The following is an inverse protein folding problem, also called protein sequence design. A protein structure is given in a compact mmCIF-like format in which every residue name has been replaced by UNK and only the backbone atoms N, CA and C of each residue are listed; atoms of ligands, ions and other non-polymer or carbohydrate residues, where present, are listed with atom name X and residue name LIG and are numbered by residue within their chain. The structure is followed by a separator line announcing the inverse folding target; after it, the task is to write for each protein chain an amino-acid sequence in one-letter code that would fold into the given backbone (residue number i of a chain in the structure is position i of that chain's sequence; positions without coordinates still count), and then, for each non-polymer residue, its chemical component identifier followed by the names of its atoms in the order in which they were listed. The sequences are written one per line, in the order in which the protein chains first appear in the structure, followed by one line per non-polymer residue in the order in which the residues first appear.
data_IF_546090085550
#
_entry.id   IF_546090085550
#
_cell.length_a   1.000
_cell.length_b   1.000
_cell.length_c   1.000
_cell.angle_alpha   90.00
_cell.angle_beta   90.00
_cell.angle_gamma   90.00
#
_symmetry.space_group_name_H-M   'P 1'
#
loop_
_entity.id
_entity.type
_entity.pdbx_description
1 polymer ?
#
# COMPACT_ATOMS: atom_id res chain seq x y z
N UNK A 1 10.64 -26.05 -31.81
CA UNK A 1 10.48 -24.67 -31.88
C UNK A 1 9.77 -23.78 -30.10
N UNK A 2 10.40 -23.39 -29.71
CA UNK A 2 10.20 -22.93 -28.43
C UNK A 2 8.96 -21.80 -28.11
N UNK A 3 7.73 -22.16 -27.67
CA UNK A 3 6.62 -21.61 -27.39
C UNK A 3 7.93 -20.08 -27.05
N UNK A 4 7.44 -18.88 -27.59
CA UNK A 4 7.88 -17.81 -27.13
C UNK A 4 6.83 -17.00 -26.33
N UNK A 5 6.66 -17.35 -24.63
CA UNK A 5 5.91 -16.71 -24.11
C UNK A 5 6.38 -15.47 -23.92
N UNK A 6 5.51 -14.31 -24.80
CA UNK A 6 5.19 -12.97 -24.56
C UNK A 6 4.35 -12.94 -23.67
N UNK A 7 3.61 -13.23 -22.50
CA UNK A 7 3.02 -13.30 -21.42
C UNK A 7 3.03 -11.76 -21.08
N UNK A 8 2.08 -10.76 -21.11
CA UNK A 8 2.11 -9.53 -21.05
C UNK A 8 2.91 -9.32 -19.67
N UNK A 9 4.07 -8.46 -19.29
CA UNK A 9 4.77 -8.54 -17.83
C UNK A 9 3.70 -7.47 -17.20
N UNK A 10 3.08 -7.88 -15.81
CA UNK A 10 2.25 -6.91 -15.35
C UNK A 10 3.09 -5.90 -14.79
N UNK A 11 2.87 -4.38 -14.84
CA UNK A 11 2.99 -3.56 -14.46
C UNK A 11 2.81 -3.56 -13.03
N UNK A 12 4.45 -3.50 -12.40
CA UNK A 12 4.35 -3.13 -11.25
C UNK A 12 4.12 -2.40 -10.69
N UNK A 13 3.36 -2.41 -9.39
CA UNK A 13 2.41 -1.20 -8.61
C UNK A 13 3.40 -0.46 -8.38
N UNK A 14 3.40 0.61 -8.49
CA UNK A 14 4.23 1.40 -7.71
C UNK A 14 4.20 1.09 -6.39
N UNK A 15 4.78 1.44 -5.47
CA UNK A 15 5.01 0.92 -4.04
C UNK A 15 4.77 2.01 -3.24
N UNK A 16 3.49 1.94 -2.68
CA UNK A 16 3.43 3.39 -1.49
C UNK A 16 4.81 3.87 -1.19
N UNK A 17 5.23 5.08 -1.45
CA UNK A 17 6.27 5.93 -0.82
C UNK A 17 5.70 6.32 0.59
N UNK A 18 6.56 5.57 1.83
CA UNK A 18 5.74 6.42 3.44
C UNK A 18 6.67 7.79 2.98
N UNK A 19 6.11 8.75 3.41
CA UNK A 19 6.66 10.19 3.40
C UNK A 19 6.87 10.54 4.88
N UNK A 20 8.46 10.78 5.16
CA UNK A 20 8.45 11.56 6.47
C UNK A 20 7.86 11.84 6.91
N UNK A 21 6.95 13.30 5.88
CA UNK A 21 5.59 13.86 6.35
C UNK A 21 4.65 13.05 7.03
N UNK A 22 4.17 11.85 6.67
CA UNK A 22 3.07 11.04 7.17
C UNK A 22 4.09 10.69 8.38
N UNK A 23 5.07 10.03 8.69
CA UNK A 23 5.70 9.95 9.83
C UNK A 23 5.76 10.81 10.66
N UNK A 24 6.22 11.99 10.54
CA UNK A 24 5.86 13.19 11.29
C UNK A 24 4.18 13.39 11.82
N UNK A 25 3.12 13.17 10.82
CA UNK A 25 2.11 13.48 11.47
C UNK A 25 1.41 12.09 12.49
N UNK A 26 2.01 11.35 12.17
CA UNK A 26 1.72 10.05 13.09
C UNK A 26 2.43 10.13 14.97
N UNK A 27 3.89 11.05 14.76
CA UNK A 27 4.95 10.85 15.57
C UNK A 27 3.39 12.11 16.68
N UNK A 28 3.51 13.34 15.76
CA UNK A 28 2.40 14.13 16.28
C UNK A 28 1.27 13.96 16.84
N UNK A 29 0.68 12.59 16.31
CA UNK A 29 -0.37 12.08 16.77
C UNK A 29 -0.28 11.25 17.65
N UNK A 30 0.72 10.21 18.09
CA UNK A 30 1.10 9.44 18.68
C UNK A 30 1.14 10.26 20.44
N UNK A 31 2.16 11.63 20.15
CA UNK A 31 2.19 11.75 21.13
C UNK A 31 0.74 12.67 21.93
N UNK A 32 -0.06 13.44 21.08
CA UNK A 32 -1.49 13.96 21.17
C UNK A 32 -2.70 12.58 21.98
N UNK A 33 -2.69 11.32 21.28
CA UNK A 33 -3.29 10.54 22.72
C UNK A 33 -2.65 9.38 23.25
N UNK A 34 -1.51 10.06 23.61
CA UNK A 34 -0.54 9.21 24.86
C UNK A 34 -0.29 7.46 24.17
N UNK A 35 -0.60 7.69 22.64
CA UNK A 35 0.10 6.23 21.76
C UNK A 35 1.43 6.32 21.59
N UNK A 36 2.15 7.41 22.06
CA UNK A 36 3.71 7.04 21.77
C UNK A 36 4.19 6.22 23.35
N UNK A 37 3.42 6.41 24.52
CA UNK A 37 4.19 5.91 25.42
C UNK A 37 3.60 4.78 25.73
N UNK A 38 2.73 4.02 24.83
CA UNK A 38 2.17 2.28 24.92
C UNK A 38 3.36 1.65 24.08
N UNK A 39 3.62 1.83 23.04
CA UNK A 39 4.66 1.84 21.99
C UNK A 39 5.77 1.29 22.82
N UNK A 40 6.53 0.15 22.39
CA UNK A 40 8.12 -0.45 22.56
C UNK A 40 9.19 0.75 22.72
N UNK A 41 10.23 1.29 23.59
CA UNK A 41 11.31 1.69 23.13
C UNK A 41 11.99 1.92 21.87
N UNK A 42 12.26 0.73 21.10
CA UNK A 42 12.39 0.61 20.12
C UNK A 42 11.44 1.27 18.60
N UNK A 43 10.19 1.35 19.27
CA UNK A 43 10.19 1.25 18.10
C UNK A 43 9.70 3.13 17.99
N UNK A 44 9.75 3.71 19.64
CA UNK A 44 10.03 5.44 19.71
C UNK A 44 10.79 5.43 19.25
N UNK A 45 12.09 5.01 19.51
CA UNK A 45 13.51 5.32 18.68
C UNK A 45 13.03 5.73 17.40
N UNK A 46 12.71 4.48 16.94
CA UNK A 46 12.37 4.24 15.25
C UNK A 46 11.35 5.31 14.51
N UNK A 47 10.63 5.85 15.38
CA UNK A 47 9.70 6.86 15.10
C UNK A 47 10.05 8.23 15.06
N UNK A 48 10.82 8.38 15.61
CA UNK A 48 11.09 9.51 16.25
C UNK A 48 12.72 9.87 15.15
N UNK A 49 13.41 8.65 15.11
CA UNK A 49 14.36 8.72 14.05
C UNK A 49 13.71 9.27 12.26
N UNK A 50 13.14 8.35 12.18
CA UNK A 50 12.10 7.80 11.01
C UNK A 50 11.74 9.20 10.71
N UNK A 51 11.06 9.92 11.18
CA UNK A 51 10.72 11.55 10.73
C UNK A 51 11.59 12.89 10.21
N UNK A 52 12.68 12.47 10.84
CA UNK A 52 13.95 12.91 10.38
C UNK A 52 14.98 12.70 9.29
N UNK A 53 14.55 11.60 8.85
CA UNK A 53 14.92 11.05 7.25
C UNK A 53 14.21 11.81 5.84
N UNK A 54 15.33 12.25 4.80
CA UNK A 54 14.68 12.99 3.95
C UNK A 54 14.03 12.05 3.13
N UNK A 55 13.91 10.75 2.58
CA UNK A 55 13.39 9.86 2.34
C UNK A 55 13.12 7.98 2.77
N UNK A 56 12.59 7.26 2.70
CA UNK A 56 11.93 6.19 3.51
C UNK A 56 12.08 5.27 2.15
N UNK A 57 13.62 4.87 1.66
CA UNK A 57 13.93 3.73 0.81
C UNK A 57 13.83 2.27 1.36
N UNK A 58 14.41 1.88 2.47
CA UNK A 58 14.74 0.90 2.83
C UNK A 58 13.42 0.03 3.09
N UNK A 59 12.72 -1.33 1.99
CA UNK A 59 11.21 -1.86 2.46
C UNK A 59 11.96 -2.52 3.97
N UNK A 60 12.32 -2.60 4.83
CA UNK A 60 12.47 -3.29 5.95
C UNK A 60 12.01 -1.97 6.94
N UNK A 61 12.81 -0.99 6.77
CA UNK A 61 12.22 0.67 6.97
C UNK A 61 10.75 0.54 7.27
N UNK A 62 10.22 0.45 6.20
CA UNK A 62 8.82 1.02 5.68
C UNK A 62 7.91 0.29 6.65
N UNK A 63 8.38 -1.77 6.31
CA UNK A 63 7.54 -2.65 6.99
C UNK A 63 7.58 -1.67 8.51
N UNK A 64 8.30 -1.86 9.18
CA UNK A 64 8.56 -1.35 10.76
C UNK A 64 7.74 -0.25 10.90
N UNK A 65 7.84 0.80 10.26
CA UNK A 65 6.82 2.17 10.05
C UNK A 65 5.75 1.94 10.07
N UNK A 66 4.51 1.00 9.11
CA UNK A 66 3.85 0.08 8.84
C UNK A 66 3.09 -0.39 10.41
N UNK A 67 4.62 -1.10 11.04
CA UNK A 67 3.48 -2.05 12.17
C UNK A 67 3.87 -0.87 13.70
N UNK A 68 3.94 0.20 13.16
CA UNK A 68 3.85 1.36 14.30
C UNK A 68 2.88 1.80 14.07
N UNK A 69 2.45 2.51 12.58
CA UNK A 69 1.01 2.78 12.12
C UNK A 69 -0.04 1.96 12.73
N UNK A 70 -0.12 1.17 12.32
CA UNK A 70 -1.22 0.24 12.84
C UNK A 70 -1.55 0.30 14.14
N UNK A 71 -0.50 0.41 15.46
CA UNK A 71 -1.16 0.75 16.13
C UNK A 71 -0.95 2.15 16.87
N UNK A 72 -0.66 3.13 16.17
CA UNK A 72 -0.67 4.65 16.47
C UNK A 72 -1.98 5.25 15.66
N UNK A 73 -2.70 4.82 14.56
CA UNK A 73 -3.23 5.14 13.72
C UNK A 73 -3.57 3.88 12.72
N UNK A 74 -4.13 3.50 13.64
CA UNK A 74 -5.00 2.07 12.58
C UNK A 74 -5.56 2.55 10.99
N UNK A 75 -6.64 3.43 11.28
CA UNK A 75 -7.34 4.00 10.11
C UNK A 75 -6.35 4.77 9.10
N UNK A 76 -5.34 4.91 9.42
CA UNK A 76 -4.94 5.24 8.28
C UNK A 76 -3.86 4.07 7.76
N UNK A 77 -3.26 3.49 8.55
CA UNK A 77 -2.59 1.93 8.25
C UNK A 77 -3.91 1.40 7.63
N UNK A 78 -4.94 1.00 7.78
CA UNK A 78 -5.86 0.34 6.95
C UNK A 78 -5.69 0.79 5.91
N UNK A 79 -5.89 2.53 5.08
CA UNK A 79 -6.26 3.09 4.45
C UNK A 79 -4.96 2.39 3.16
N UNK A 80 -3.52 2.87 3.72
CA UNK A 80 -2.40 2.58 3.40
C UNK A 80 -2.45 1.45 2.65
N UNK A 81 -2.92 0.33 3.37
CA UNK A 81 -2.78 -1.06 3.05
C UNK A 81 -4.40 -1.31 2.01
N UNK A 82 -5.27 -1.00 2.02
CA UNK A 82 -6.04 -0.74 1.33
C UNK A 82 -5.49 -0.37 -0.19
N UNK A 83 -4.97 0.51 -0.45
CA UNK A 83 -4.70 1.41 -1.60
C UNK A 83 -3.61 0.54 -2.21
N UNK A 84 -2.59 -0.49 -1.40
CA UNK A 84 -1.61 -1.15 -2.06
C UNK A 84 -2.65 -2.58 -3.00
N UNK A 85 -3.48 -2.96 -2.06
CA UNK A 85 -4.35 -3.87 -2.24
C UNK A 85 -4.99 -3.61 -3.76
N UNK A 86 -5.18 -2.42 -3.69
CA UNK A 86 -6.18 -1.80 -4.80
C UNK A 86 -5.25 -1.60 -6.03
N UNK A 87 -4.22 -1.35 -5.72
CA UNK A 87 -3.03 -1.28 -6.86
C UNK A 87 -2.76 -2.61 -7.34
N UNK A 88 -2.60 -3.74 -6.58
CA UNK A 88 -2.27 -5.35 -6.82
C UNK A 88 -3.59 -5.49 -8.11
N UNK A 89 -4.32 -5.30 -7.55
CA UNK A 89 -5.79 -6.05 -8.32
C UNK A 89 -5.92 -5.23 -9.53
N UNK A 90 -5.37 -3.95 -9.41
CA UNK A 90 -5.84 -3.41 -10.54
C UNK A 90 -4.81 -3.58 -11.48
N UNK A 91 -3.31 -4.27 -10.96
CA UNK A 91 -3.01 -4.86 -12.10
C UNK A 91 -3.11 -6.09 -12.84
N UNK A 92 -3.46 -7.08 -11.61
CA UNK A 92 -4.37 -8.90 -11.98
C UNK A 92 -4.97 -8.31 -12.93
N UNK A 93 -6.17 -7.60 -12.87
CA UNK A 93 -7.20 -6.82 -13.76
C UNK A 93 -6.72 -6.53 -15.32
N UNK A 94 -5.99 -5.11 -15.13
CA UNK A 94 -5.24 -4.88 -16.35
C UNK A 94 -4.80 -6.52 -16.91
N UNK A 95 -3.88 -7.04 -16.81
CA UNK A 95 -3.31 -8.15 -16.90
C UNK A 95 -4.05 -9.21 -17.53
N UNK A 96 -5.73 -9.68 -16.68
CA UNK A 96 -6.76 -10.72 -17.27
C UNK A 96 -7.12 -9.84 -18.69
N UNK A 97 -7.50 -8.73 -18.18
CA UNK A 97 -8.17 -8.14 -19.59
C UNK A 97 -6.98 -8.12 -20.90
N UNK A 98 -6.01 -7.87 -20.89
CA UNK A 98 -5.39 -8.31 -22.04
C UNK A 98 -4.95 -9.64 -22.37
N UNK A 99 -5.04 -10.50 -21.38
CA UNK A 99 -5.46 -12.07 -22.11
C UNK A 99 -6.46 -12.41 -22.64
N UNK A 100 -7.82 -11.91 -22.47
CA UNK A 100 -8.50 -11.59 -22.59
C UNK A 100 -8.71 -11.18 -24.43
N UNK A 101 -7.55 -10.27 -24.56
CA UNK A 101 -7.66 -9.57 -26.05
C UNK A 101 -8.61 -8.07 -25.88
N UNK A 102 -8.79 -8.07 -24.45
CA UNK A 102 -10.26 -6.63 -24.14
C UNK A 102 -9.29 -5.37 -23.87
N UNK A 103 -8.34 -4.75 -25.23
CA UNK A 103 -7.42 -3.83 -25.15
C UNK A 103 -8.21 -2.42 -24.53
N UNK A 104 -9.22 -1.82 -25.05
CA UNK A 104 -10.23 -0.84 -24.92
C UNK A 104 -10.38 -0.52 -23.13
N UNK A 105 -10.38 -2.01 -22.76
CA UNK A 105 -10.58 -2.29 -21.12
C UNK A 105 -9.48 -1.99 -20.50
N UNK A 106 -8.34 -2.20 -20.64
CA UNK A 106 -7.03 -2.69 -20.49
C UNK A 106 -6.38 -0.73 -19.81
N UNK A 107 -6.91 -0.53 -21.19
CA UNK A 107 -6.73 1.43 -21.47
C UNK A 107 -7.29 1.75 -20.15
N UNK A 108 -8.46 1.54 -20.13
CA UNK A 108 -9.31 2.39 -19.51
C UNK A 108 -9.41 2.04 -18.17
N UNK A 109 -8.81 0.48 -17.05
CA UNK A 109 -8.15 0.60 -16.31
C UNK A 109 -6.92 1.23 -15.66
N UNK A 110 -6.13 1.10 -17.00
CA UNK A 110 -4.63 2.32 -16.79
C UNK A 110 -4.89 3.72 -16.26
N UNK A 111 -5.93 4.52 -16.62
CA UNK A 111 -6.35 5.47 -16.23
C UNK A 111 -7.31 5.92 -15.18
N UNK A 112 -6.90 4.32 -14.46
CA UNK A 112 -8.32 4.43 -13.46
C UNK A 112 -7.95 5.72 -11.94
N UNK A 113 -8.75 6.35 -11.39
CA UNK A 113 -8.32 7.37 -10.42
C UNK A 113 -8.01 6.97 -9.33
N UNK A 114 -7.95 7.82 -8.30
CA UNK A 114 -7.46 7.40 -6.74
C UNK A 114 -8.29 6.22 -6.17
N UNK A 115 -9.32 6.77 -6.61
CA UNK A 115 -10.99 6.65 -5.72
C UNK A 115 -11.22 5.65 -5.69
N UNK A 116 -10.75 4.90 -7.29
CA UNK A 116 -11.10 3.40 -7.83
C UNK A 116 -10.42 2.69 -6.94
N UNK A 117 -8.94 2.91 -7.45
CA UNK A 117 -8.15 2.25 -6.53
C UNK A 117 -8.24 2.05 -4.92
N UNK A 118 -8.56 2.86 -4.18
CA UNK A 118 -9.27 2.73 -2.72
C UNK A 118 -10.40 1.59 -2.24
N UNK A 119 -11.41 2.19 -3.40
CA UNK A 119 -12.51 1.28 -3.33
C UNK A 119 -12.28 -0.35 -3.63
N UNK A 120 -11.31 -0.20 -4.26
CA UNK A 120 -11.18 -1.75 -4.93
C UNK A 120 -10.33 -2.44 -3.75
N UNK A 121 -9.28 -1.64 -3.28
CA UNK A 121 -8.40 -1.84 -2.03
C UNK A 121 -9.36 -2.27 -0.85
N UNK A 122 -10.74 -1.61 -0.04
CA UNK A 122 -11.36 -1.29 0.88
C UNK A 122 -12.51 -3.34 0.62
N UNK A 123 -12.84 -2.70 -0.85
CA UNK A 123 -13.35 -4.11 -1.28
C UNK A 123 -13.25 -5.09 -1.12
N UNK A 124 -11.53 -5.45 -1.21
CA UNK A 124 -10.55 -6.46 -0.72
C UNK A 124 -10.65 -6.83 0.66
N UNK A 125 -10.03 -6.05 1.46
CA UNK A 125 -9.79 -6.30 2.40
C UNK A 125 -11.25 -6.25 3.59
N UNK A 126 -11.76 -5.62 3.11
CA UNK A 126 -13.29 -6.84 3.47
C UNK A 126 -14.10 -7.96 3.07
N UNK A 127 -13.68 -8.30 2.40
CA UNK A 127 -13.80 -9.67 1.42
C UNK A 127 -13.59 -10.52 2.12
N UNK A 128 -13.92 -11.58 3.21
CA UNK A 128 -13.90 -12.93 3.65
C UNK A 128 -12.90 -13.71 2.70
N UNK A 129 -11.66 -13.75 3.75
CA UNK A 129 -10.66 -15.10 2.92
C UNK A 129 -10.82 -15.98 2.26
N UNK A 130 -12.42 -16.90 2.10
CA UNK A 130 -13.01 -17.78 1.49
C UNK A 130 -13.15 -17.23 -0.14
N UNK A 131 -13.30 -15.65 -0.07
CA UNK A 131 -13.66 -15.45 -1.44
C UNK A 131 -12.90 -14.68 -2.21
N UNK A 132 -11.46 -14.33 -1.43
CA UNK A 132 -10.61 -13.90 -1.80
C UNK A 132 -9.51 -14.98 -2.67
N UNK A 133 -10.45 -15.02 -3.97
CA UNK A 133 -9.90 -15.51 -5.39
C UNK A 133 -9.61 -14.78 -6.45
#
# INVERSE_FOLDING_TARGET
MSPSSSAPVPPTPPAIQISPQLVSAAYKRALRYGAYWRLRPEERALLFLARRLKAIKSPALREAILRILEKVWPSKATMIKAYEEGLRLLAKKIQLALVIGATHIAEALKKASLDTIKILGIQYINTPLFYRG
#
